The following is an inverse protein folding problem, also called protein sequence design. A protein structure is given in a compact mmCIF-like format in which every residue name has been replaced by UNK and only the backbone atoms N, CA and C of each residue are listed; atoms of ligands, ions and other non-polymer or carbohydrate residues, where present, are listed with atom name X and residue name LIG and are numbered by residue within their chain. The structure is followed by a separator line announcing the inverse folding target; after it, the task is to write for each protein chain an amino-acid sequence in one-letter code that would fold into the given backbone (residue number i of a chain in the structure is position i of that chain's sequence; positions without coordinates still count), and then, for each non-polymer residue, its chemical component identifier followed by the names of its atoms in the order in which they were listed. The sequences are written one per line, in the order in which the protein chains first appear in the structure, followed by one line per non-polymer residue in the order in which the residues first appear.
data_IF_285130823779
#
_entry.id   IF_285130823779
#
_cell.length_a   1.000
_cell.length_b   1.000
_cell.length_c   1.000
_cell.angle_alpha   90.00
_cell.angle_beta   90.00
_cell.angle_gamma   90.00
#
_symmetry.space_group_name_H-M   'P 1'
#
loop_
_entity.id
_entity.type
_entity.pdbx_description
1 polymer ?
#
# COMPACT_ATOMS: atom_id res chain seq x y z
N UNK A 1 -44.69 -37.58 6.40
CA UNK A 1 -43.43 -36.59 6.14
C UNK A 1 -42.20 -37.48 7.10
N UNK A 2 -41.31 -38.00 6.41
CA UNK A 2 -40.13 -38.67 6.95
C UNK A 2 -39.19 -37.61 7.09
N UNK A 3 -38.38 -37.75 8.09
CA UNK A 3 -37.08 -37.19 9.10
C UNK A 3 -36.18 -37.34 7.83
N UNK A 4 -35.20 -35.98 7.38
CA UNK A 4 -34.26 -35.45 7.18
C UNK A 4 -33.00 -36.21 8.30
N UNK A 5 -32.12 -37.15 7.45
CA UNK A 5 -30.96 -37.55 8.27
C UNK A 5 -29.91 -36.12 8.17
N UNK A 6 -29.36 -36.36 9.71
CA UNK A 6 -27.93 -35.52 10.36
C UNK A 6 -26.78 -35.37 9.22
N UNK A 7 -26.45 -34.32 9.21
CA UNK A 7 -24.70 -34.25 8.70
C UNK A 7 -23.84 -34.86 9.48
N UNK A 8 -22.94 -35.61 9.07
CA UNK A 8 -21.68 -36.00 9.54
C UNK A 8 -20.39 -35.18 9.76
N UNK A 9 -19.60 -35.33 11.11
CA UNK A 9 -18.22 -34.43 10.85
C UNK A 9 -17.59 -35.00 10.05
N UNK A 10 -16.66 -33.76 9.43
CA UNK A 10 -15.58 -33.91 9.10
C UNK A 10 -14.48 -34.25 9.65
N UNK A 11 -13.57 -35.36 9.58
CA UNK A 11 -12.43 -35.45 10.02
C UNK A 11 -11.43 -33.94 9.91
N UNK A 12 -10.58 -33.67 10.41
CA UNK A 12 -9.32 -32.80 10.04
C UNK A 12 -8.05 -33.95 10.27
N UNK A 13 -7.71 -34.10 8.78
CA UNK A 13 -6.34 -34.61 8.70
C UNK A 13 -5.06 -33.41 8.88
N UNK A 14 -3.95 -33.74 9.97
CA UNK A 14 -3.02 -32.91 10.09
C UNK A 14 -2.10 -33.64 9.72
N UNK A 15 -0.86 -32.79 8.67
CA UNK A 15 0.14 -33.41 7.98
C UNK A 15 1.30 -32.84 8.84
N UNK A 16 2.00 -33.47 9.75
CA UNK A 16 3.64 -33.31 9.79
C UNK A 16 4.38 -33.75 8.52
N UNK A 17 4.76 -32.27 9.13
CA UNK A 17 6.41 -31.73 8.28
C UNK A 17 7.55 -32.34 9.11
N UNK A 18 8.22 -33.50 9.18
CA UNK A 18 9.45 -33.73 9.22
C UNK A 18 10.70 -33.23 9.29
N UNK A 19 11.36 -32.00 9.42
CA UNK A 19 12.81 -31.54 9.05
C UNK A 19 13.38 -32.29 9.26
N UNK A 20 14.36 -32.50 8.68
CA UNK A 20 15.57 -33.26 8.11
C UNK A 20 16.78 -32.22 8.86
N UNK A 21 17.39 -32.06 10.13
CA UNK A 21 18.88 -31.05 10.03
C UNK A 21 20.07 -31.41 9.85
N UNK A 22 20.75 -30.52 8.91
CA UNK A 22 21.92 -30.93 8.53
C UNK A 22 22.76 -29.77 9.18
N UNK A 23 23.64 -30.09 10.13
CA UNK A 23 24.51 -29.79 10.99
C UNK A 23 25.84 -29.32 10.13
N UNK A 24 26.15 -27.96 9.76
CA UNK A 24 27.25 -27.21 9.32
C UNK A 24 28.04 -26.37 10.26
N UNK A 25 29.45 -27.00 11.01
CA UNK A 25 29.88 -26.25 11.41
C UNK A 25 31.49 -25.70 11.13
N UNK A 26 31.48 -24.28 11.57
CA UNK A 26 33.27 -23.83 11.72
C UNK A 26 32.95 -22.27 10.79
N UNK A 27 33.57 -21.41 11.49
CA UNK A 27 34.70 -20.39 10.54
C UNK A 27 34.31 -18.96 11.46
N UNK A 28 35.88 -18.94 12.27
CA UNK A 28 35.72 -17.82 13.33
C UNK A 28 36.47 -16.62 12.32
N UNK A 29 36.07 -15.97 12.24
CA UNK A 29 36.29 -14.28 11.72
C UNK A 29 36.05 -12.85 12.58
N UNK A 30 36.91 -12.08 12.65
CA UNK A 30 37.19 -10.88 13.42
C UNK A 30 36.24 -9.56 13.77
N UNK A 31 36.30 -9.45 14.92
CA UNK A 31 35.22 -7.95 15.02
C UNK A 31 34.77 -7.35 14.04
N UNK A 32 34.09 -6.88 13.65
CA UNK A 32 33.29 -5.46 13.27
C UNK A 32 31.84 -5.66 13.47
N UNK A 33 30.98 -4.45 14.02
CA UNK A 33 30.12 -4.25 14.57
C UNK A 33 28.85 -4.69 13.30
N UNK A 34 28.22 -6.20 13.26
CA UNK A 34 27.43 -6.50 12.37
C UNK A 34 26.35 -6.51 13.21
N UNK A 35 25.59 -5.89 12.59
CA UNK A 35 23.49 -5.75 13.36
C UNK A 35 23.72 -7.07 13.32
N UNK A 36 23.29 -7.95 13.75
CA UNK A 36 22.73 -9.38 13.91
C UNK A 36 21.19 -9.14 13.24
N UNK A 37 21.40 -9.25 12.17
CA UNK A 37 20.10 -9.75 11.03
C UNK A 37 19.30 -10.97 11.89
N UNK A 38 18.11 -10.94 12.57
CA UNK A 38 17.34 -11.49 13.33
C UNK A 38 17.87 -12.98 12.90
N UNK A 39 18.49 -13.88 13.61
CA UNK A 39 19.05 -14.91 13.71
C UNK A 39 17.49 -16.13 13.21
N UNK A 40 17.66 -17.36 12.97
CA UNK A 40 16.51 -18.15 12.23
C UNK A 40 15.67 -19.31 13.66
N UNK A 41 16.08 -19.00 15.04
CA UNK A 41 15.90 -18.91 16.53
C UNK A 41 13.75 -18.97 16.15
N UNK A 42 13.53 -19.98 16.39
CA UNK A 42 12.16 -20.11 16.71
C UNK A 42 11.60 -19.56 17.52
N UNK A 43 10.76 -18.45 17.32
CA UNK A 43 10.42 -17.34 18.28
C UNK A 43 9.32 -18.36 19.70
N UNK A 44 9.89 -18.27 20.83
CA UNK A 44 8.42 -19.04 21.59
C UNK A 44 7.52 -17.87 21.86
N UNK A 45 7.24 -16.73 21.42
CA UNK A 45 6.31 -15.74 21.51
C UNK A 45 5.59 -15.60 20.66
N UNK A 46 3.99 -15.37 20.61
CA UNK A 46 3.03 -14.97 19.35
C UNK A 46 4.39 -13.54 19.08
N UNK A 47 4.02 -13.16 18.11
CA UNK A 47 4.05 -11.78 17.30
C UNK A 47 2.71 -11.20 16.25
N UNK A 48 2.30 -9.82 16.87
CA UNK A 48 0.99 -9.39 16.29
C UNK A 48 1.31 -8.43 15.36
N UNK A 49 0.87 -7.61 14.28
CA UNK A 49 0.48 -6.83 13.27
C UNK A 49 -0.72 -6.06 13.35
N UNK A 50 -0.76 -5.01 14.04
CA UNK A 50 -2.02 -4.07 14.11
C UNK A 50 -1.96 -3.45 12.28
N UNK A 51 -2.91 -3.83 11.76
CA UNK A 51 -3.10 -3.21 10.26
C UNK A 51 -4.66 -1.92 10.50
N UNK A 52 -4.28 -0.86 9.42
CA UNK A 52 -5.33 -0.11 9.77
C UNK A 52 -5.48 0.14 8.67
N UNK A 53 -7.02 0.44 8.51
CA UNK A 53 -7.55 0.76 7.09
C UNK A 53 -8.29 2.16 7.06
N UNK A 54 -7.31 3.20 6.74
CA UNK A 54 -7.76 4.65 6.71
C UNK A 54 -8.34 5.31 5.14
N UNK A 55 -9.73 5.56 5.37
CA UNK A 55 -9.97 5.80 4.07
C UNK A 55 -9.28 7.27 3.88
N UNK A 56 -8.80 7.37 2.57
CA UNK A 56 -7.84 8.80 2.21
C UNK A 56 -8.84 9.77 1.49
N UNK A 57 -8.45 10.78 2.07
CA UNK A 57 -9.16 11.78 2.14
C UNK A 57 -8.86 12.96 0.87
N UNK A 58 -7.82 12.30 -0.04
CA UNK A 58 -7.18 12.57 -1.37
C UNK A 58 -7.96 11.96 -2.60
N UNK A 59 -8.51 10.52 -1.86
CA UNK A 59 -9.26 9.57 -3.08
C UNK A 59 -10.04 10.23 -3.83
N UNK A 60 -9.90 9.66 -5.46
CA UNK A 60 -11.22 10.35 -6.31
C UNK A 60 -12.52 10.38 -5.94
N UNK A 61 -12.93 9.13 -5.27
CA UNK A 61 -13.65 8.31 -4.58
C UNK A 61 -14.04 8.07 -3.07
N UNK A 62 -15.24 8.81 -2.71
CA UNK A 62 -14.73 8.06 -0.82
C UNK A 62 -14.92 6.18 -0.91
N UNK A 63 -14.08 5.50 -0.80
CA UNK A 63 -13.72 4.19 -0.66
C UNK A 63 -14.91 3.53 0.76
N UNK A 64 -15.92 2.67 -0.07
CA UNK A 64 -17.01 2.16 1.06
C UNK A 64 -16.16 0.88 1.57
N UNK A 65 -15.37 0.33 0.60
CA UNK A 65 -14.75 -1.06 1.38
C UNK A 65 -13.65 -1.30 0.39
N UNK A 66 -13.04 -2.29 1.33
CA UNK A 66 -11.43 -2.71 0.88
C UNK A 66 -11.73 -4.37 0.83
N UNK A 67 -10.95 -5.09 -0.22
CA UNK A 67 -10.64 -6.28 -0.04
C UNK A 67 -9.05 -6.26 0.49
N UNK A 68 -8.76 -6.77 1.48
CA UNK A 68 -7.53 -7.53 1.92
C UNK A 68 -7.17 -8.77 1.57
N UNK A 69 -6.03 -9.00 0.72
CA UNK A 69 -5.26 -10.28 0.80
C UNK A 69 -4.08 -10.35 1.89
N UNK A 70 -3.93 -11.51 2.62
CA UNK A 70 -2.22 -11.42 3.27
C UNK A 70 -1.69 -12.99 2.29
N UNK A 71 -1.07 -13.24 1.62
CA UNK A 71 -0.25 -13.93 1.79
C UNK A 71 1.15 -14.25 2.20
N UNK A 72 1.81 -15.41 1.72
CA UNK A 72 2.78 -15.93 2.56
C UNK A 72 3.49 -16.74 1.32
N UNK A 73 5.04 -17.24 2.10
CA UNK A 73 5.60 -18.11 0.78
C UNK A 73 5.58 -19.60 -0.02
N UNK A 74 3.99 -19.81 0.73
CA UNK A 74 3.29 -20.64 0.63
C UNK A 74 1.66 -20.32 -0.17
N UNK A 75 1.52 -18.94 -0.56
CA UNK A 75 0.23 -18.86 -1.47
C UNK A 75 -0.08 -17.66 -0.18
N UNK A 76 -2.18 -17.54 -0.06
CA UNK A 76 -2.52 -16.70 0.51
C UNK A 76 -3.46 -17.52 1.45
N UNK A 77 -3.28 -16.80 2.45
CA UNK A 77 -3.05 -17.29 4.03
C UNK A 77 -4.53 -17.11 4.42
N UNK A 78 -5.19 -15.57 4.15
CA UNK A 78 -6.67 -14.95 4.33
C UNK A 78 -6.54 -13.87 3.31
N UNK A 79 -7.72 -14.62 2.80
CA UNK A 79 -8.67 -12.98 1.91
C UNK A 79 -10.26 -12.43 2.66
N UNK A 80 -10.40 -11.53 2.66
CA UNK A 80 -11.82 -11.21 3.25
C UNK A 80 -11.96 -9.78 2.86
N UNK A 81 -13.35 -9.35 3.20
CA UNK A 81 -13.64 -7.98 3.15
C UNK A 81 -14.01 -6.77 3.70
N UNK A 82 -12.93 -5.63 4.02
CA UNK A 82 -13.69 -4.63 5.47
C UNK A 82 -14.60 -3.37 4.84
N UNK A 83 -15.48 -3.07 5.49
CA UNK A 83 -16.60 -2.14 5.00
C UNK A 83 -15.96 -0.97 5.94
N UNK A 84 -16.09 -0.07 5.06
CA UNK A 84 -15.30 1.62 5.26
C UNK A 84 -16.39 2.30 5.72
N UNK A 85 -16.38 3.53 5.75
CA UNK A 85 -17.25 4.24 5.55
C UNK A 85 -16.69 5.97 6.73
N UNK A 86 -17.33 6.96 6.07
CA UNK A 86 -16.81 7.90 6.94
C UNK A 86 -15.02 8.06 7.83
N UNK A 87 -14.93 8.76 8.49
CA UNK A 87 -13.40 9.32 9.45
C UNK A 87 -13.30 7.68 9.92
N UNK A 88 -14.43 6.61 10.02
CA UNK A 88 -13.77 5.79 10.72
C UNK A 88 -12.60 5.03 10.54
N UNK A 89 -11.53 4.94 11.34
CA UNK A 89 -10.27 3.55 11.09
C UNK A 89 -11.07 2.62 10.95
N UNK A 90 -10.81 1.55 10.38
CA UNK A 90 -11.15 -0.11 10.31
C UNK A 90 -9.59 -1.07 10.57
N UNK A 91 -9.97 -1.48 11.55
CA UNK A 91 -8.76 -2.50 12.23
C UNK A 91 -8.21 -3.66 12.34
N UNK A 92 -7.37 -4.45 12.30
CA UNK A 92 -7.47 -5.74 12.41
C UNK A 92 -5.99 -6.14 12.63
N UNK A 93 -5.93 -7.70 13.41
CA UNK A 93 -4.65 -8.26 14.70
C UNK A 93 -4.39 -9.05 13.21
N UNK A 94 -3.13 -9.47 12.43
CA UNK A 94 -2.40 -10.48 12.22
C UNK A 94 -1.52 -10.90 13.50
N UNK A 95 -1.48 -12.41 13.52
CA UNK A 95 -1.06 -12.90 14.58
C UNK A 95 -0.38 -14.05 14.19
N UNK A 96 0.93 -13.93 14.61
CA UNK A 96 2.26 -15.07 13.57
C UNK A 96 1.81 -16.24 14.75
N UNK A 97 1.48 -17.23 14.63
CA UNK A 97 1.62 -18.37 15.84
C UNK A 97 3.08 -18.50 16.13
N UNK A 98 2.99 -19.27 17.71
CA UNK A 98 4.29 -19.42 18.40
C UNK A 98 5.03 -20.29 17.61
N UNK A 99 6.16 -20.38 17.64
CA UNK A 99 7.20 -21.55 16.78
C UNK A 99 7.27 -21.58 15.43
N UNK A 100 6.17 -20.81 14.74
CA UNK A 100 6.78 -19.82 13.32
C UNK A 100 7.86 -19.27 13.08
N UNK A 101 8.95 -19.00 11.92
CA UNK A 101 10.22 -18.41 11.64
C UNK A 101 9.37 -17.19 11.70
N UNK A 102 9.99 -16.52 12.49
CA UNK A 102 10.21 -14.62 12.06
C UNK A 102 9.88 -14.12 10.96
N UNK A 103 10.76 -14.77 10.04
CA UNK A 103 11.52 -14.20 8.70
C UNK A 103 10.49 -14.95 7.49
N UNK A 104 9.56 -15.47 8.15
CA UNK A 104 8.38 -15.77 7.28
C UNK A 104 7.35 -14.38 6.58
N UNK A 105 8.28 -13.70 5.51
CA UNK A 105 7.52 -12.53 4.84
C UNK A 105 6.12 -12.47 4.40
N UNK A 106 5.36 -12.02 4.94
CA UNK A 106 4.07 -11.57 4.27
C UNK A 106 3.78 -10.60 3.71
N UNK A 107 2.82 -10.67 2.34
CA UNK A 107 2.21 -9.78 1.91
C UNK A 107 1.02 -9.19 1.93
N UNK A 108 0.75 -8.03 2.32
CA UNK A 108 -0.44 -7.43 2.55
C UNK A 108 -1.08 -6.63 1.55
N UNK A 109 -1.86 -7.17 0.70
CA UNK A 109 -2.10 -6.22 -0.51
C UNK A 109 -3.83 -5.78 -0.29
N UNK A 110 -3.73 -4.73 -0.06
CA UNK A 110 -5.35 -3.83 -0.22
C UNK A 110 -6.06 -3.33 -1.55
N UNK A 111 -7.09 -3.58 -1.52
CA UNK A 111 -7.70 -3.05 -3.08
C UNK A 111 -8.85 -2.23 -2.10
N UNK A 112 -9.02 -1.14 -3.26
CA UNK A 112 -10.49 0.20 -2.42
C UNK A 112 -11.33 0.10 -3.66
N UNK A 113 -12.50 -0.30 -3.06
CA UNK A 113 -14.00 -0.24 -3.91
C UNK A 113 -14.74 0.92 -3.18
N UNK A 114 -15.37 1.59 -4.22
CA UNK A 114 -16.50 2.33 -3.67
C UNK A 114 -17.69 2.07 -2.85
N UNK A 115 -18.01 0.58 -3.46
CA UNK A 115 -19.17 -0.42 -2.88
C UNK A 115 -18.54 -2.02 -3.17
N UNK A 116 -19.62 -2.84 -2.71
CA UNK A 116 -19.36 -4.13 -2.50
C UNK A 116 -20.25 -5.23 -2.32
N UNK A 117 -20.85 -5.60 -2.91
CA UNK A 117 -21.85 -6.59 -2.79
C UNK A 117 -21.81 -6.95 -1.72
N UNK A 118 -22.94 -7.33 -0.28
CA UNK A 118 -23.31 -7.97 0.56
C UNK A 118 -22.09 -6.54 2.22
N UNK A 119 -21.50 -5.88 1.94
CA UNK A 119 -21.25 -4.45 2.65
C UNK A 119 -22.05 -4.20 3.99
N UNK A 120 -23.46 -3.68 2.79
CA UNK A 120 -24.60 -3.26 3.69
C UNK A 120 -24.88 -4.05 4.71
N UNK A 121 -24.84 -5.47 4.78
CA UNK A 121 -25.18 -5.95 6.23
C UNK A 121 -23.96 -5.89 7.37
N UNK A 122 -23.01 -5.34 7.12
CA UNK A 122 -21.50 -5.58 7.42
C UNK A 122 -21.64 -3.94 8.25
N UNK A 123 -21.30 -4.03 9.80
CA UNK A 123 -21.09 -3.15 10.63
C UNK A 123 -20.00 -2.40 10.05
N UNK A 124 -19.42 -1.19 10.75
CA UNK A 124 -18.60 0.00 9.94
C UNK A 124 -16.76 -0.65 10.68
N UNK A 125 -15.89 -1.11 10.05
CA UNK A 125 -14.67 -1.44 10.31
C UNK A 125 -15.03 -3.13 10.71
N UNK A 126 -16.05 -3.80 10.06
CA UNK A 126 -16.16 -5.23 10.72
C UNK A 126 -15.91 -6.02 8.99
N UNK A 127 -15.33 -7.21 8.98
CA UNK A 127 -15.00 -7.89 8.00
C UNK A 127 -16.25 -8.60 7.24
N UNK A 128 -16.00 -9.10 5.97
CA UNK A 128 -17.13 -9.50 5.38
C UNK A 128 -16.69 -10.39 4.40
N UNK A 129 -17.44 -11.88 4.03
CA UNK A 129 -17.20 -12.65 2.96
C UNK A 129 -17.41 -11.64 1.71
N UNK A 130 -16.08 -11.18 0.66
CA UNK A 130 -15.98 -11.03 -0.48
C UNK A 130 -16.76 -11.09 -1.62
N UNK A 131 -17.76 -10.40 -2.21
CA UNK A 131 -18.53 -11.18 -3.24
C UNK A 131 -17.73 -11.91 -4.44
N UNK A 132 -18.18 -13.03 -5.14
CA UNK A 132 -17.31 -13.76 -6.33
C UNK A 132 -16.86 -13.14 -7.09
N UNK A 133 -17.45 -11.92 -7.54
CA UNK A 133 -17.33 -10.83 -8.74
C UNK A 133 -17.17 -9.63 -8.36
N UNK A 134 -15.83 -8.92 -8.23
CA UNK A 134 -15.43 -7.50 -8.02
C UNK A 134 -15.83 -6.66 -8.92
N UNK A 135 -16.68 -5.68 -8.29
CA UNK A 135 -16.53 -4.21 -9.37
C UNK A 135 -15.01 -4.06 -9.56
N UNK A 136 -14.82 -3.04 -10.80
CA UNK A 136 -13.45 -1.87 -10.82
C UNK A 136 -13.29 -1.52 -9.28
N UNK A 137 -11.45 -1.67 -9.02
CA UNK A 137 -11.01 -1.05 -8.40
C UNK A 137 -10.72 0.41 -8.09
N UNK A 138 -11.22 1.24 -7.23
CA UNK A 138 -11.22 2.98 -7.19
C UNK A 138 -9.67 3.22 -7.34
N UNK A 139 -8.53 2.63 -7.23
CA UNK A 139 -7.11 2.30 -7.44
C UNK A 139 -6.05 1.12 -7.32
N UNK A 140 -5.30 1.12 -7.87
CA UNK A 140 -4.33 0.29 -7.67
C UNK A 140 -4.14 -0.30 -6.49
N UNK A 141 -3.83 -1.53 -6.47
CA UNK A 141 -3.71 -2.55 -5.23
C UNK A 141 -2.60 -1.82 -4.81
N UNK A 142 -2.93 -1.46 -3.41
CA UNK A 142 -1.61 -0.96 -2.09
C UNK A 142 -1.14 -2.06 -1.82
N UNK A 143 0.52 -2.69 -2.05
CA UNK A 143 1.07 -4.21 -1.60
C UNK A 143 2.19 -3.43 -0.58
N UNK A 144 2.11 -4.09 0.61
CA UNK A 144 3.36 -3.85 1.70
C UNK A 144 3.43 -5.27 1.91
N UNK A 145 5.05 -5.77 1.54
CA UNK A 145 6.05 -6.67 1.87
C UNK A 145 5.89 -6.65 3.39
N UNK A 146 6.26 -7.25 4.07
CA UNK A 146 6.14 -6.75 6.00
C UNK A 146 7.01 -8.56 6.72
N UNK A 147 7.76 -8.38 7.52
CA UNK A 147 8.11 -9.48 8.43
C UNK A 147 7.82 -9.35 9.85
N UNK A 148 7.42 -10.21 10.56
CA UNK A 148 7.41 -10.60 12.14
C UNK A 148 8.46 -10.19 12.83
N UNK A 149 8.89 -8.90 13.34
CA UNK A 149 10.15 -9.14 14.43
C UNK A 149 9.12 -9.22 15.09
N UNK A 150 10.29 -10.07 16.29
CA UNK A 150 9.94 -11.06 17.36
C UNK A 150 9.62 -10.01 18.54
N UNK A 151 8.77 -10.21 19.30
CA UNK A 151 8.46 -9.35 20.65
C UNK A 151 7.81 -7.80 20.68
N UNK A 152 8.15 -7.28 19.06
CA UNK A 152 7.25 -6.24 19.05
C UNK A 152 5.75 -5.83 18.21
N UNK A 153 5.21 -5.33 18.47
CA UNK A 153 3.64 -5.06 18.14
C UNK A 153 4.16 -3.47 17.36
N UNK A 154 3.49 -4.23 15.64
CA UNK A 154 3.76 -2.84 14.72
C UNK A 154 2.79 -2.56 14.57
N UNK A 155 2.17 -1.60 13.88
CA UNK A 155 1.20 -0.69 12.88
C UNK A 155 1.27 -0.34 11.76
N UNK A 156 0.38 -1.38 10.90
CA UNK A 156 0.84 -1.15 9.48
C UNK A 156 -0.74 -0.16 9.14
N UNK A 157 -0.27 1.28 8.40
CA UNK A 157 -1.36 1.54 7.76
C UNK A 157 -1.43 2.18 6.32
N UNK A 158 -2.91 1.73 6.29
CA UNK A 158 -2.97 2.00 4.51
C UNK A 158 -4.10 3.02 4.65
N UNK A 159 -3.83 4.20 3.55
CA UNK A 159 -4.84 4.85 3.59
C UNK A 159 -5.43 4.75 2.00
N UNK A 160 -6.41 3.80 2.54
CA UNK A 160 -7.32 3.16 1.19
C UNK A 160 -8.01 4.38 0.43
N UNK A 161 -7.57 4.19 -0.55
CA UNK A 161 -7.89 4.75 -2.15
C UNK A 161 -7.49 6.06 -2.04
N UNK A 162 -6.32 6.42 -1.55
CA UNK A 162 -4.81 7.38 -1.60
C UNK A 162 -4.76 6.95 -3.51
N UNK A 163 -4.31 8.40 -3.61
CA UNK A 163 -3.77 8.70 -5.06
C UNK A 163 -2.56 9.79 -4.87
N UNK A 164 -1.17 9.22 -5.24
CA UNK A 164 0.13 10.40 -5.14
C UNK A 164 -0.47 10.56 -6.29
N UNK A 165 -0.89 12.19 -6.17
CA UNK A 165 -1.13 13.11 -7.06
C UNK A 165 0.65 13.57 -7.91
N UNK A 166 0.40 13.53 -8.87
CA UNK A 166 1.35 14.31 -9.02
C UNK A 166 1.55 15.83 -8.95
N UNK A 167 2.79 15.90 -7.58
CA UNK A 167 2.36 16.97 -7.44
C UNK A 167 2.37 17.76 -9.19
N UNK A 168 2.08 18.39 -9.17
CA UNK A 168 1.88 19.38 -10.38
C UNK A 168 3.17 20.39 -9.07
N UNK A 169 4.30 20.29 -9.37
CA UNK A 169 5.69 21.09 -9.01
C UNK A 169 5.09 22.69 -10.47
N UNK A 170 3.88 23.24 -9.72
CA UNK A 170 4.59 24.92 -9.92
C UNK A 170 5.00 25.00 -11.60
N UNK A 171 4.44 24.30 -12.49
CA UNK A 171 4.70 24.81 -13.73
C UNK A 171 4.38 26.65 -13.28
N UNK A 172 4.71 27.64 -12.83
CA UNK A 172 4.96 28.18 -12.50
C UNK A 172 4.02 29.39 -13.04
N UNK A 173 2.52 29.71 -12.34
CA UNK A 173 3.12 31.52 -12.87
C UNK A 173 4.52 31.87 -13.27
N UNK A 174 5.25 31.66 -13.86
CA UNK A 174 6.08 32.78 -14.20
C UNK A 174 4.66 33.57 -14.40
N UNK A 175 4.54 34.31 -13.67
CA UNK A 175 5.65 35.81 -13.93
C UNK A 175 5.59 36.01 -15.25
N UNK A 176 4.87 35.93 -16.31
CA UNK A 176 4.73 37.09 -17.10
C UNK A 176 4.12 38.37 -16.84
N UNK A 177 5.39 38.66 -16.12
CA UNK A 177 5.55 40.10 -15.66
C UNK A 177 4.98 40.80 -16.65
N UNK A 178 3.94 41.57 -16.18
CA UNK A 178 3.20 43.04 -17.02
C UNK A 178 4.60 43.51 -17.26
N UNK A 179 5.20 43.31 -18.29
CA UNK A 179 6.49 44.09 -18.97
C UNK A 179 6.04 45.37 -19.08
N UNK A 180 5.96 46.70 -18.61
CA UNK A 180 5.05 47.67 -19.04
C UNK A 180 5.01 47.60 -20.52
N UNK A 181 4.32 47.60 -21.23
CA UNK A 181 4.31 48.08 -22.58
C UNK A 181 4.13 49.62 -22.21
N UNK A 182 5.17 50.39 -22.34
CA UNK A 182 5.32 51.87 -22.18
C UNK A 182 4.37 52.23 -23.72
N UNK A 183 3.88 53.07 -23.20
CA UNK A 183 2.95 54.31 -24.09
C UNK A 183 4.24 55.03 -24.69
N UNK A 184 5.16 54.20 -25.51
CA UNK A 184 5.71 54.97 -26.88
C UNK A 184 4.69 54.96 -28.09
N UNK A 185 4.55 56.77 -28.45
CA UNK A 185 4.27 57.05 -29.24
C UNK A 185 4.51 56.27 -30.78
N UNK A 186 3.26 55.81 -31.28
CA UNK A 186 4.36 55.24 -32.43
C UNK A 186 3.14 55.88 -33.38
N UNK A 187 3.97 56.86 -34.16
CA UNK A 187 3.36 57.55 -35.21
C UNK A 187 2.79 56.94 -36.51
N UNK A 188 1.63 57.72 -36.61
CA UNK A 188 1.11 56.92 -38.19
C UNK A 188 2.18 57.04 -38.98
N UNK A 189 2.53 55.59 -39.77
CA UNK A 189 3.84 55.80 -40.59
C UNK A 189 2.98 54.33 -41.56
N UNK A 190 2.80 54.60 -42.75
CA UNK A 190 2.09 53.21 -44.05
C UNK A 190 3.31 52.50 -43.66
N UNK A 191 2.87 50.54 -43.20
CA UNK A 191 3.68 50.00 -42.98
C UNK A 191 2.53 48.47 -43.63
N UNK A 192 2.39 47.83 -45.22
CA UNK A 192 1.74 47.89 -45.99
C UNK A 192 1.75 46.48 -45.09
N UNK A 193 0.61 45.26 -45.90
CA UNK A 193 0.17 43.91 -45.78
C UNK A 193 1.49 43.06 -46.09
N UNK A 194 2.38 42.51 -44.93
CA UNK A 194 3.54 41.75 -45.28
C UNK A 194 2.89 40.63 -44.68
N UNK A 195 2.73 39.30 -45.20
CA UNK A 195 2.54 38.35 -44.49
C UNK A 195 3.35 37.71 -43.36
N UNK A 196 3.27 37.89 -41.96
CA UNK A 196 3.71 37.37 -40.99
C UNK A 196 3.16 35.88 -40.87
N UNK A 197 3.47 35.30 -42.14
CA UNK A 197 3.18 33.89 -41.64
C UNK A 197 2.53 33.07 -40.37
N UNK A 198 2.06 32.69 -39.54
CA UNK A 198 1.46 31.96 -38.83
C UNK A 198 2.61 30.63 -38.22
N UNK A 199 3.99 30.86 -37.88
CA UNK A 199 4.47 29.63 -37.50
C UNK A 199 4.02 28.90 -36.29
N UNK A 200 3.11 27.89 -37.41
CA UNK A 200 2.75 26.87 -36.27
C UNK A 200 4.09 26.52 -35.24
N UNK A 201 4.15 27.18 -33.85
CA UNK A 201 4.81 26.63 -32.63
C UNK A 201 4.01 25.62 -32.00
N UNK A 202 4.15 24.08 -32.54
CA UNK A 202 4.03 22.68 -32.28
C UNK A 202 4.37 23.02 -30.98
N UNK A 203 3.23 22.96 -30.09
CA UNK A 203 3.53 22.71 -28.43
C UNK A 203 3.62 20.69 -29.05
N UNK A 204 5.36 20.69 -28.23
CA UNK A 204 5.89 19.73 -28.26
C UNK A 204 4.97 18.93 -27.17
N UNK A 205 4.19 17.36 -27.52
CA UNK A 205 3.56 16.89 -26.71
C UNK A 205 4.52 15.95 -25.71
N UNK A 206 4.42 16.82 -24.65
CA UNK A 206 4.89 16.62 -22.92
C UNK A 206 4.20 15.44 -22.77
N UNK A 207 4.91 14.03 -23.25
CA UNK A 207 4.50 13.09 -23.13
C UNK A 207 4.08 12.31 -21.12
N UNK A 208 2.62 12.34 -21.40
CA UNK A 208 2.55 12.33 -20.01
C UNK A 208 3.66 11.34 -19.14
N UNK A 209 3.88 12.06 -18.11
CA UNK A 209 4.76 11.85 -16.97
C UNK A 209 3.88 10.69 -16.49
N UNK A 210 3.95 9.65 -16.08
CA UNK A 210 3.07 8.47 -15.85
C UNK A 210 2.74 9.05 -14.07
N UNK A 211 2.06 9.35 -13.90
CA UNK A 211 1.66 9.81 -12.28
C UNK A 211 1.92 8.67 -11.49
N UNK A 212 2.85 8.32 -10.71
CA UNK A 212 2.60 7.37 -9.51
C UNK A 212 4.39 7.18 -8.72
N UNK A 213 4.32 6.55 -8.01
CA UNK A 213 5.00 6.34 -7.04
C UNK A 213 6.09 5.16 -7.67
N UNK A 214 8.00 5.61 -7.77
CA UNK A 214 8.60 4.86 -8.25
C UNK A 214 8.52 3.55 -7.68
N UNK A 215 9.00 2.81 -8.53
CA UNK A 215 9.28 1.15 -8.71
C UNK A 215 9.79 1.22 -6.95
N UNK A 216 9.20 0.02 -6.40
CA UNK A 216 9.62 0.11 -4.70
C UNK A 216 8.74 1.24 -3.88
N UNK A 217 7.89 1.91 -4.08
CA UNK A 217 6.98 2.55 -3.65
C UNK A 217 5.68 2.88 -3.51
N UNK A 218 4.24 2.81 -2.69
CA UNK A 218 3.46 3.15 -3.02
C UNK A 218 2.74 3.95 -2.57
N UNK A 219 1.73 4.15 -3.17
CA UNK A 219 1.02 5.74 -2.41
C UNK A 219 -0.01 5.51 -0.98
N UNK A 220 0.36 6.13 -0.20
CA UNK A 220 -0.36 6.33 1.11
C UNK A 220 -0.55 4.76 2.15
N UNK A 221 0.49 4.08 1.88
CA UNK A 221 0.43 3.01 2.65
C UNK A 221 2.35 2.88 3.53
N UNK A 222 1.90 2.62 4.24
CA UNK A 222 3.64 2.66 5.09
C UNK A 222 3.50 1.90 6.46
N UNK A 223 4.36 1.45 6.96
CA UNK A 223 4.92 0.53 8.27
C UNK A 223 4.62 1.79 9.37
N UNK A 224 4.60 1.84 10.35
CA UNK A 224 5.07 2.26 11.54
C UNK A 224 5.67 1.34 12.76
N UNK A 225 6.77 1.41 13.16
CA UNK A 225 7.66 0.90 14.03
C UNK A 225 7.84 1.95 15.12
N UNK A 226 7.87 3.26 14.41
CA UNK A 226 8.21 4.66 15.21
C UNK A 226 8.45 6.25 14.32
N UNK A 227 7.08 5.90 13.39
CA UNK A 227 6.69 7.43 13.17
C UNK A 227 7.46 7.25 11.97
N UNK A 228 6.94 6.99 10.98
CA UNK A 228 6.42 7.90 9.85
C UNK A 228 5.24 6.96 9.08
N UNK A 229 4.29 7.13 9.18
CA UNK A 229 2.94 6.81 8.06
C UNK A 229 3.04 8.01 7.27
N UNK A 230 3.07 7.07 5.66
CA UNK A 230 2.77 7.81 4.52
C UNK A 230 1.65 8.20 4.76
N UNK A 231 1.33 9.66 4.26
CA UNK A 231 0.24 10.82 4.15
C UNK A 231 -0.43 10.31 3.07
N UNK A 232 -1.62 10.51 3.26
CA UNK A 232 -1.99 10.23 2.15
C UNK A 232 -2.00 10.41 0.00
N UNK A 233 -0.91 11.79 0.07
CA UNK A 233 -0.10 12.18 -0.64
C UNK A 233 1.41 11.25 -0.76
N UNK A 234 1.47 10.55 -0.31
CA UNK A 234 3.13 10.30 -0.12
C UNK A 234 3.24 9.01 -0.15
N UNK A 235 4.64 8.99 -1.18
CA UNK A 235 4.87 7.29 -1.79
C UNK A 235 5.80 6.89 -0.79
N UNK A 236 5.89 5.86 -0.97
CA UNK A 236 6.42 4.92 0.47
C UNK A 236 6.91 3.95 0.21
N UNK A 237 8.16 3.24 0.80
CA UNK A 237 8.31 1.83 0.14
C UNK A 237 7.37 0.70 0.71
N UNK A 238 7.58 0.26 -0.48
CA UNK A 238 6.67 -1.18 -0.02
C UNK A 238 7.15 -2.77 0.37
N UNK A 239 8.52 -2.65 0.54
CA UNK A 239 9.26 -3.75 1.36
C UNK A 239 10.03 -3.09 2.76
N UNK A 240 9.44 -3.82 3.24
CA UNK A 240 10.12 -3.18 4.95
C UNK A 240 11.01 -4.53 5.78
N UNK A 241 12.01 -4.47 4.39
CA UNK A 241 12.72 -5.75 5.05
C UNK A 241 14.12 -5.74 5.71
N UNK A 242 14.66 -4.29 6.09
CA UNK A 242 15.67 -3.82 7.12
C UNK A 242 15.37 -3.28 8.49
N UNK A 243 13.92 -3.15 8.69
CA UNK A 243 13.18 -2.37 9.90
C UNK A 243 13.44 -3.22 11.12
N UNK A 244 13.57 -4.29 11.40
CA UNK A 244 13.46 -5.35 12.53
C UNK A 244 15.28 -4.91 13.03
N UNK A 245 15.89 -4.68 12.10
CA UNK A 245 17.77 -4.23 12.86
C UNK A 245 17.78 -2.54 13.21
N UNK A 246 17.00 -1.83 12.83
CA UNK A 246 17.52 -0.13 13.44
C UNK A 246 16.96 0.04 14.39
N UNK A 247 16.20 -0.15 15.69
CA UNK A 247 16.49 0.14 16.84
C UNK A 247 16.48 -0.67 18.06
N UNK A 248 18.37 -1.05 18.10
CA UNK A 248 18.73 -1.34 19.31
C UNK A 248 20.21 -0.60 19.88
#
# INVERSE_FOLDING_TARGET
MRPRPAPRPRRRAAALLAAGSVVSVCGAFAASGLVTACGPETAANPSYLLVELVPAESASAEPAAARVVVSGAAGDIATFCVRLGGDTPASFVLERGAGKSASDRITVEVLAFAALSGQETAALGKEFACPATLPPALTGAQVIETDFCEAQTRRLVFHVGAVCACAEEDAGAGDAGAGDAGAGDAGAGDAGAGDAGAGDAGVPDAGEVPCGCAGGFTCGAGLTSAGQSCGPAMCCVTTLSAACALET
#
